data_IF_454196297837
#
_entry.id   IF_454196297837
#
_cell.length_a   1.000
_cell.length_b   1.000
_cell.length_c   1.000
_cell.angle_alpha   90.00
_cell.angle_beta   90.00
_cell.angle_gamma   90.00
#
_symmetry.space_group_name_H-M   'P 1'
#
loop_
_entity.id
_entity.type
_entity.pdbx_description
1 polymer ?
#
# COMPACT_ATOMS: atom_id res chain seq x y z
N UNK A 1 3.49 -26.65 5.59
CA UNK A 1 2.68 -26.21 7.04
C UNK A 1 1.48 -26.87 6.81
N UNK A 2 1.21 -27.59 8.10
CA UNK A 2 -0.04 -27.84 8.00
C UNK A 2 -0.40 -27.48 9.54
N UNK A 3 -1.54 -26.21 9.11
CA UNK A 3 -1.76 -25.87 10.26
C UNK A 3 -2.73 -26.29 10.78
N UNK A 4 -2.88 -26.22 12.42
CA UNK A 4 -3.71 -27.23 13.13
C UNK A 4 -5.18 -26.57 12.90
N UNK A 5 -6.57 -27.31 12.96
CA UNK A 5 -7.53 -26.45 12.08
C UNK A 5 -8.37 -26.16 13.43
N UNK A 6 -7.67 -26.16 14.67
CA UNK A 6 -8.27 -24.93 15.76
C UNK A 6 -7.26 -23.49 15.80
N UNK A 7 -6.04 -23.55 15.27
CA UNK A 7 -5.18 -21.98 15.15
C UNK A 7 -6.17 -21.34 13.62
N UNK A 8 -6.37 -22.60 12.63
CA UNK A 8 -6.85 -21.83 11.47
C UNK A 8 -8.26 -21.02 11.72
N UNK A 9 -8.93 -22.33 12.94
CA UNK A 9 -10.48 -21.30 13.15
C UNK A 9 -10.23 -19.66 13.61
N UNK A 10 -9.29 -19.99 15.17
CA UNK A 10 -8.81 -18.57 15.75
C UNK A 10 -8.21 -17.35 14.81
N UNK A 11 -7.20 -18.09 13.62
CA UNK A 11 -7.11 -16.97 12.96
C UNK A 11 -8.35 -16.00 11.99
N UNK A 12 -9.36 -16.94 11.46
CA UNK A 12 -10.20 -16.36 10.82
C UNK A 12 -11.06 -15.59 11.44
N UNK A 13 -11.35 -15.91 12.80
CA UNK A 13 -12.32 -15.15 13.70
C UNK A 13 -11.32 -13.74 14.50
N UNK A 14 -10.10 -13.74 14.19
CA UNK A 14 -9.15 -12.64 14.34
C UNK A 14 -8.95 -11.90 12.87
N UNK A 15 -9.16 -12.47 11.92
CA UNK A 15 -9.32 -11.30 10.67
C UNK A 15 -10.96 -11.00 10.92
N UNK A 16 -11.62 -12.06 10.56
CA UNK A 16 -12.73 -11.43 10.13
C UNK A 16 -13.36 -10.09 11.35
N UNK A 17 -12.75 -10.08 12.87
CA UNK A 17 -12.66 -9.09 14.11
C UNK A 17 -12.07 -7.92 13.23
N UNK A 18 -11.07 -7.54 12.72
CA UNK A 18 -10.49 -6.56 11.89
C UNK A 18 -11.58 -6.08 11.20
N UNK A 19 -11.90 -6.69 9.71
CA UNK A 19 -12.47 -6.70 8.42
C UNK A 19 -14.02 -6.13 8.83
N UNK A 20 -14.83 -6.45 10.09
CA UNK A 20 -16.14 -5.88 10.64
C UNK A 20 -15.93 -4.29 11.26
N UNK A 21 -14.86 -4.42 11.79
CA UNK A 21 -15.11 -2.89 12.23
C UNK A 21 -14.31 -2.59 11.29
N UNK A 22 -13.75 -2.20 10.33
CA UNK A 22 -13.23 -1.46 8.99
C UNK A 22 -14.45 -1.27 8.37
N UNK A 23 -15.54 -2.07 8.16
CA UNK A 23 -16.49 -1.95 7.63
C UNK A 23 -17.76 -0.62 8.44
N UNK A 24 -17.89 -1.13 9.71
CA UNK A 24 -18.79 -0.18 10.11
C UNK A 24 -18.42 0.79 10.64
N UNK A 25 -16.94 1.35 11.08
CA UNK A 25 -16.37 2.39 11.31
C UNK A 25 -16.24 3.16 9.80
N UNK A 26 -17.01 4.32 9.80
CA UNK A 26 -16.61 5.74 8.51
C UNK A 26 -15.91 5.94 8.15
N UNK A 27 -14.71 6.36 9.20
CA UNK A 27 -13.46 6.67 8.17
C UNK A 27 -12.40 5.79 8.05
N UNK A 28 -12.48 4.66 8.27
CA UNK A 28 -11.77 3.54 8.15
C UNK A 28 -11.85 3.08 6.41
N UNK A 29 -10.36 3.12 5.79
CA UNK A 29 -10.25 2.48 4.55
C UNK A 29 -11.37 1.20 4.12
N UNK A 30 -12.14 0.96 3.38
CA UNK A 30 -12.46 -0.33 2.40
C UNK A 30 -11.53 -1.92 2.62
N UNK A 31 -12.54 -2.74 3.30
CA UNK A 31 -11.98 -3.84 2.88
C UNK A 31 -11.82 -4.54 1.68
N UNK A 32 -10.42 -4.32 1.38
CA UNK A 32 -10.34 -5.04 -0.17
C UNK A 32 -10.07 -6.44 -0.12
N UNK A 33 -9.55 -7.25 1.45
CA UNK A 33 -9.38 -8.73 0.79
C UNK A 33 -9.14 -9.14 2.39
N UNK A 34 -9.75 -10.36 2.69
CA UNK A 34 -9.37 -11.07 3.77
C UNK A 34 -9.11 -11.99 3.55
N UNK A 35 -7.83 -12.87 4.50
CA UNK A 35 -7.33 -13.94 4.03
C UNK A 35 -6.02 -14.58 5.43
N UNK A 36 -7.03 -15.88 5.40
CA UNK A 36 -6.05 -16.87 6.21
C UNK A 36 -5.00 -17.86 5.94
N UNK A 37 -4.60 -17.39 4.45
CA UNK A 37 -3.42 -18.29 4.23
C UNK A 37 -2.13 -17.48 4.17
N UNK A 38 -1.54 -18.69 5.00
CA UNK A 38 -0.09 -17.90 5.90
C UNK A 38 0.65 -16.96 4.68
N UNK A 39 1.57 -16.25 5.36
CA UNK A 39 2.24 -15.24 4.53
C UNK A 39 3.26 -14.91 5.04
N UNK A 40 4.65 -15.32 5.08
CA UNK A 40 5.65 -15.22 6.10
C UNK A 40 5.63 -15.49 7.59
N UNK A 41 5.96 -14.80 7.75
CA UNK A 41 5.71 -14.65 9.77
C UNK A 41 3.66 -14.76 9.79
N UNK A 42 3.32 -14.09 8.95
CA UNK A 42 1.42 -13.35 9.25
C UNK A 42 1.09 -14.96 9.35
N UNK A 43 0.16 -15.26 10.16
CA UNK A 43 -1.20 -16.06 9.88
C UNK A 43 -2.56 -16.32 9.20
N UNK A 44 -2.71 -14.87 8.89
CA UNK A 44 -3.44 -14.64 7.74
C UNK A 44 -3.28 -12.61 7.59
N UNK A 45 -4.60 -11.99 7.15
CA UNK A 45 -4.28 -10.62 7.11
C UNK A 45 -5.73 -10.04 6.27
N UNK A 46 -5.48 -8.89 6.84
CA UNK A 46 -7.00 -8.10 5.97
C UNK A 46 -6.80 -6.63 5.61
N UNK A 47 -6.46 -6.90 4.34
CA UNK A 47 -6.40 -5.61 3.41
C UNK A 47 -7.23 -4.78 3.12
N UNK A 48 -6.96 -3.23 3.77
CA UNK A 48 -7.51 -2.19 3.52
C UNK A 48 -6.45 -1.02 2.84
N UNK A 49 -6.82 -1.15 1.66
CA UNK A 49 -6.36 0.27 0.51
C UNK A 49 -7.17 1.49 0.58
N UNK A 50 -6.05 2.78 0.84
CA UNK A 50 -6.52 3.82 0.68
C UNK A 50 -7.51 4.40 -0.17
N UNK A 51 -8.60 4.82 -0.11
CA UNK A 51 -9.72 5.49 -1.38
C UNK A 51 -8.73 6.58 -1.73
N UNK A 52 -8.21 7.32 -0.99
CA UNK A 52 -8.01 8.90 -1.59
C UNK A 52 -6.50 9.17 -0.26
N UNK A 53 -5.75 10.35 -0.74
CA UNK A 53 -4.41 10.52 -0.01
C UNK A 53 -5.24 11.67 1.06
N UNK A 54 -4.47 11.22 2.27
CA UNK A 54 -5.53 11.73 3.25
C UNK A 54 -4.00 12.60 3.73
N UNK A 55 -4.23 14.13 3.79
CA UNK A 55 -2.73 14.89 4.35
C UNK A 55 -3.05 15.16 5.62
N UNK A 56 -4.39 14.62 6.44
CA UNK A 56 -4.58 14.95 7.66
C UNK A 56 -4.79 13.67 8.58
N UNK A 57 -4.63 13.74 9.93
CA UNK A 57 -5.12 12.95 10.65
C UNK A 57 -5.79 13.56 11.77
N UNK A 58 -7.53 13.07 11.64
CA UNK A 58 -7.92 13.54 12.81
C UNK A 58 -8.20 12.35 13.94
N UNK A 59 -8.42 13.04 15.26
CA UNK A 59 -8.48 12.10 16.40
C UNK A 59 -9.65 11.23 16.07
N UNK A 60 -10.58 11.45 15.72
CA UNK A 60 -11.48 10.19 15.26
C UNK A 60 -11.18 9.24 14.50
N UNK A 61 -10.64 9.72 13.63
CA UNK A 61 -10.10 8.58 12.78
C UNK A 61 -8.93 7.71 13.03
N UNK A 62 -7.72 8.21 14.07
CA UNK A 62 -7.34 7.69 14.85
C UNK A 62 -7.50 6.57 16.16
N UNK A 63 -8.34 6.94 16.57
CA UNK A 63 -9.30 6.39 17.49
C UNK A 63 -9.85 5.13 16.74
N UNK A 64 -10.96 5.56 15.60
CA UNK A 64 -11.13 4.62 14.80
C UNK A 64 -10.34 3.81 14.44
N UNK A 65 -8.71 4.31 13.90
CA UNK A 65 -8.31 2.82 13.35
C UNK A 65 -7.24 2.33 14.68
N UNK A 66 -7.77 2.95 16.24
CA UNK A 66 -7.04 1.65 16.92
C UNK A 66 -7.98 0.69 17.68
N UNK A 67 -9.31 1.14 17.41
CA UNK A 67 -10.71 -0.14 17.29
C UNK A 67 -10.17 -1.13 16.39
N UNK A 68 -10.21 -0.83 15.46
CA UNK A 68 -9.62 -2.05 14.10
C UNK A 68 -8.81 -3.14 14.20
N UNK A 69 -7.54 -1.75 15.20
CA UNK A 69 -6.39 -2.69 15.21
C UNK A 69 -6.39 -3.89 16.17
N UNK A 70 -7.21 -3.36 17.47
CA UNK A 70 -7.95 -4.08 18.77
C UNK A 70 -8.84 -5.03 18.45
N UNK A 71 -9.88 -4.94 17.06
CA UNK A 71 -10.57 -5.78 16.29
C UNK A 71 -10.48 -7.41 16.76
N UNK A 72 -9.08 -8.03 16.04
CA UNK A 72 -8.74 -8.92 15.92
C UNK A 72 -9.05 -9.90 17.70
N UNK A 73 -8.24 -9.20 18.21
CA UNK A 73 -7.84 -9.62 20.01
C UNK A 73 -9.46 -9.44 20.46
N UNK A 74 -10.42 -8.73 19.99
CA UNK A 74 -11.74 -8.36 20.97
C UNK A 74 -12.34 -10.13 20.18
N UNK A 75 -12.47 -10.01 19.08
CA UNK A 75 -13.06 -11.13 18.37
C UNK A 75 -12.43 -12.68 18.87
N UNK A 76 -11.46 -12.97 19.61
CA UNK A 76 -10.60 -13.96 20.03
C UNK A 76 -11.59 -14.26 21.78
N UNK A 77 -11.70 -12.53 22.15
CA UNK A 77 -12.34 -13.01 23.56
C UNK A 77 -13.55 -13.27 23.23
N UNK A 78 -13.94 -12.67 22.56
CA UNK A 78 -16.18 -12.55 22.79
C UNK A 78 -16.51 -14.26 22.30
N UNK A 79 -15.38 -14.95 21.48
CA UNK A 79 -15.53 -16.34 20.40
C UNK A 79 -15.16 -17.42 21.76
N UNK A 80 -13.94 -17.19 22.04
CA UNK A 80 -13.20 -18.30 22.71
C UNK A 80 -13.33 -17.74 24.14
N UNK A 81 -13.14 -16.75 24.84
CA UNK A 81 -13.42 -16.15 26.11
C UNK A 81 -11.20 -16.42 26.28
N UNK A 82 -10.77 -16.39 25.39
CA UNK A 82 -9.22 -16.26 25.29
C UNK A 82 -8.37 -15.73 24.45
N UNK A 83 -6.94 -15.73 24.47
CA UNK A 83 -6.05 -15.23 24.09
C UNK A 83 -4.94 -15.96 23.24
N UNK A 84 -4.67 -15.18 22.15
CA UNK A 84 -2.99 -15.69 21.65
C UNK A 84 -2.20 -14.42 21.24
N UNK A 85 -1.26 -14.95 20.61
CA UNK A 85 -0.34 -14.04 21.00
C UNK A 85 -0.28 -13.50 19.72
N UNK A 86 -1.25 -13.69 18.79
CA UNK A 86 -0.99 -13.37 17.36
C UNK A 86 -1.79 -11.90 16.90
N UNK A 87 -2.10 -11.46 18.26
CA UNK A 87 -2.66 -10.21 17.96
C UNK A 87 -1.43 -8.78 18.87
N UNK A 88 0.09 -9.41 19.18
CA UNK A 88 1.06 -8.72 19.59
C UNK A 88 1.39 -7.46 18.71
N UNK A 89 1.59 -7.25 17.64
CA UNK A 89 1.60 -6.46 16.41
C UNK A 89 0.68 -5.36 16.31
N UNK A 90 -0.83 -6.09 16.62
CA UNK A 90 -1.62 -4.83 16.64
C UNK A 90 -1.43 -4.11 17.70
N UNK A 91 -1.50 -4.41 18.70
CA UNK A 91 -1.37 -4.14 19.83
C UNK A 91 -0.54 -3.07 19.90
N UNK A 92 1.12 -3.18 19.77
CA UNK A 92 2.13 -2.30 19.43
C UNK A 92 1.81 -1.31 18.75
N UNK A 93 0.90 -1.46 17.39
CA UNK A 93 0.67 -0.32 16.70
C UNK A 93 -0.15 0.63 17.59
N UNK A 94 -1.20 0.19 17.77
CA UNK A 94 -2.86 0.38 18.65
C UNK A 94 -1.78 1.19 19.69
N UNK A 95 -0.72 0.95 20.67
CA UNK A 95 -0.28 1.92 21.65
C UNK A 95 0.43 3.27 21.13
N UNK A 96 1.24 2.95 19.83
CA UNK A 96 2.27 3.73 19.63
C UNK A 96 1.35 4.88 18.75
N UNK A 97 -0.04 4.96 18.17
CA UNK A 97 -0.84 5.41 17.87
C UNK A 97 -1.25 6.18 19.01
N UNK A 98 -1.61 5.52 20.14
CA UNK A 98 -2.45 6.33 21.31
C UNK A 98 -1.41 7.22 22.12
N UNK A 99 0.00 7.01 21.79
CA UNK A 99 1.20 7.60 22.50
C UNK A 99 1.52 8.57 21.46
N UNK A 100 1.48 8.80 20.42
CA UNK A 100 1.55 9.78 19.59
C UNK A 100 0.06 11.12 19.51
N UNK A 101 -1.01 10.49 19.44
CA UNK A 101 -2.18 11.11 19.84
C UNK A 101 -1.78 12.17 21.29
N UNK A 102 -1.21 11.22 21.88
CA UNK A 102 -1.25 12.21 23.84
C UNK A 102 0.01 12.92 23.69
N UNK A 103 1.31 12.23 23.13
CA UNK A 103 2.49 13.39 23.14
C UNK A 103 2.98 13.77 22.31
N UNK A 104 2.49 13.82 20.89
CA UNK A 104 2.86 14.49 19.83
C UNK A 104 1.89 15.42 18.55
N UNK A 105 0.82 14.65 18.83
CA UNK A 105 -0.69 15.38 18.17
C UNK A 105 -1.43 16.69 19.32
N UNK A 106 -0.84 16.28 20.32
CA UNK A 106 -2.15 17.34 21.48
C UNK A 106 -3.60 16.78 21.36
N UNK A 107 -3.51 15.65 21.43
CA UNK A 107 -5.26 14.98 20.79
C UNK A 107 -5.58 14.60 22.31
N UNK A 108 -4.69 15.01 23.64
CA UNK A 108 -5.96 14.30 24.66
C UNK A 108 -6.06 15.87 25.15
N UNK A 109 -7.23 15.94 26.16
CA UNK A 109 -8.03 17.03 26.95
C UNK A 109 -7.36 17.63 27.89
N UNK A 110 -6.64 16.20 28.70
CA UNK A 110 -6.47 16.52 29.79
C UNK A 110 -4.81 16.91 29.62
N UNK A 111 -3.97 16.74 28.88
CA UNK A 111 -2.36 17.10 28.74
C UNK A 111 -2.84 18.21 27.74
N UNK A 112 -3.52 18.52 26.93
CA UNK A 112 -3.65 19.82 25.96
C UNK A 112 -2.71 19.46 24.95
N UNK A 113 -2.88 21.09 23.92
CA UNK A 113 -1.74 21.00 22.93
C UNK A 113 -0.74 21.13 23.15
N UNK A 114 0.19 20.20 23.95
CA UNK A 114 1.90 20.04 24.31
C UNK A 114 2.42 19.20 23.65
N UNK A 115 3.57 19.30 23.35
CA UNK A 115 4.57 17.79 22.48
C UNK A 115 5.36 17.45 23.82
N UNK A 116 5.10 16.52 24.16
CA UNK A 116 5.84 15.78 25.52
C UNK A 116 6.93 14.80 24.81
N UNK A 117 8.18 15.57 25.32
CA UNK A 117 9.31 14.15 25.07
C UNK A 117 9.82 15.01 23.43
N UNK A 118 11.53 14.80 23.78
CA UNK A 118 12.34 14.79 22.71
C UNK A 118 12.25 14.32 21.47
N UNK A 119 11.85 14.55 20.02
CA UNK A 119 10.99 14.35 18.87
C UNK A 119 12.17 13.58 17.93
N UNK A 120 13.17 13.07 18.74
CA UNK A 120 14.32 12.67 17.72
C UNK A 120 14.70 11.34 18.92
N UNK A 121 14.46 10.34 18.27
CA UNK A 121 15.25 9.07 17.83
C UNK A 121 15.66 8.83 16.73
N UNK A 122 16.52 10.03 15.98
CA UNK A 122 17.10 9.05 15.24
C UNK A 122 18.58 8.19 15.41
N UNK A 123 17.65 6.90 15.28
CA UNK A 123 18.86 5.72 14.93
C UNK A 123 19.92 6.26 14.43
N UNK A 124 21.00 7.00 14.94
CA UNK A 124 22.46 7.11 14.30
C UNK A 124 23.30 6.24 14.77
N UNK A 125 23.92 5.24 14.76
CA UNK A 125 25.04 4.81 14.84
C UNK A 125 24.84 4.03 16.08
N UNK A 126 23.81 2.78 16.51
CA UNK A 126 24.12 1.62 17.62
C UNK A 126 24.31 2.40 18.91
N UNK A 127 23.87 3.57 18.91
CA UNK A 127 23.73 4.07 20.34
C UNK A 127 22.33 4.44 20.86
N UNK A 128 21.89 3.84 21.60
CA UNK A 128 20.43 4.25 21.79
C UNK A 128 20.63 5.31 23.11
N UNK A 129 20.38 6.85 22.79
CA UNK A 129 20.70 7.85 23.24
C UNK A 129 18.36 7.83 23.03
N UNK A 130 18.19 7.00 24.30
CA UNK A 130 17.32 7.27 24.98
C UNK A 130 16.83 9.16 25.10
N UNK A 131 15.62 9.40 23.99
CA UNK A 131 15.07 10.57 24.08
C UNK A 131 15.13 11.44 25.70
N UNK A 132 15.54 12.41 26.19
CA UNK A 132 15.68 12.68 27.44
C UNK A 132 14.07 13.09 27.22
N UNK A 133 13.67 12.72 28.66
CA UNK A 133 11.94 12.58 29.00
C UNK A 133 12.77 14.25 29.76
N UNK A 134 11.39 15.40 28.91
CA UNK A 134 11.50 16.54 29.36
C UNK A 134 10.15 16.76 29.77
N UNK A 135 9.57 16.11 30.61
CA UNK A 135 8.56 15.80 31.51
C UNK A 135 8.76 15.52 32.69
N UNK A 136 8.14 16.07 34.18
CA UNK A 136 7.41 15.37 35.34
C UNK A 136 7.29 14.24 35.55
N UNK A 137 7.43 13.33 36.50
CA UNK A 137 7.23 12.11 36.76
C UNK A 137 5.51 12.01 36.93
N UNK A 138 5.06 12.77 37.67
CA UNK A 138 3.55 13.51 37.51
C UNK A 138 2.94 13.63 36.56
N UNK A 139 3.53 14.31 35.37
CA UNK A 139 3.09 14.26 34.09
C UNK A 139 2.98 12.75 32.95
N UNK A 140 4.39 12.12 33.47
CA UNK A 140 4.30 10.58 32.90
C UNK A 140 3.49 9.73 32.99
N UNK A 141 3.02 10.03 34.63
CA UNK A 141 1.89 9.06 35.02
C UNK A 141 0.27 9.64 34.40
N UNK A 142 0.63 10.88 34.15
CA UNK A 142 -0.64 10.96 33.11
C UNK A 142 -1.06 10.82 32.02
N UNK A 143 0.19 10.62 31.16
CA UNK A 143 0.56 10.06 29.74
C UNK A 143 0.17 8.34 29.90
N UNK A 144 0.54 8.30 30.77
CA UNK A 144 0.36 6.58 30.69
C UNK A 144 -1.51 6.37 30.73
N UNK A 145 -1.91 7.58 31.78
CA UNK A 145 -3.31 6.80 31.95
C UNK A 145 -4.11 7.26 30.61
N UNK A 146 -3.50 8.28 30.14
CA UNK A 146 -4.45 9.21 28.72
C UNK A 146 -4.39 7.90 27.39
N UNK A 147 -3.03 7.59 27.71
CA UNK A 147 -2.78 6.28 26.97
C UNK A 147 -3.53 4.61 26.76
N UNK A 148 -4.09 4.74 28.07
CA UNK A 148 -4.74 3.46 28.68
C UNK A 148 -6.60 3.60 28.73
N UNK A 149 -6.78 5.16 28.86
CA UNK A 149 -7.79 5.64 28.16
C UNK A 149 -8.22 5.66 27.08
N UNK A 150 -7.52 5.96 25.87
CA UNK A 150 -7.75 6.01 24.38
C UNK A 150 -8.03 4.27 24.41
N UNK A 151 -7.08 3.64 24.70
CA UNK A 151 -6.76 2.21 23.98
C UNK A 151 -8.08 1.50 24.39
N UNK A 152 -8.87 1.68 26.18
CA UNK A 152 -9.56 0.84 26.53
C UNK A 152 -10.86 1.47 25.95
N UNK A 153 -11.02 2.80 25.25
CA UNK A 153 -12.15 3.25 24.71
C UNK A 153 -12.55 3.08 23.66
N UNK A 154 -11.51 2.54 22.84
CA UNK A 154 -11.60 2.01 21.38
C UNK A 154 -11.40 0.33 21.75
N UNK A 155 -11.28 0.18 22.42
CA UNK A 155 -11.31 -2.05 23.03
C UNK A 155 -12.93 -1.78 23.10
N UNK A 156 -13.63 -1.06 24.07
CA UNK A 156 -14.91 -1.04 24.67
C UNK A 156 -15.68 -0.90 23.26
N UNK A 157 -15.34 -0.16 22.38
CA UNK A 157 -16.38 0.14 21.05
C UNK A 157 -15.87 -0.71 20.12
N UNK A 158 -14.71 -1.64 19.86
CA UNK A 158 -14.64 -2.63 19.00
C UNK A 158 -15.17 -3.88 19.82
N UNK A 159 -15.46 -4.31 21.10
CA UNK A 159 -16.41 -5.26 21.68
C UNK A 159 -17.94 -5.05 21.36
N UNK A 160 -18.45 -3.60 21.74
CA UNK A 160 -19.54 -3.35 20.96
C UNK A 160 -20.08 -3.89 19.53
N UNK A 161 -19.14 -2.93 18.48
CA UNK A 161 -19.34 -3.68 17.19
C UNK A 161 -19.32 -5.27 16.78
N UNK A 162 -18.31 -5.93 17.56
CA UNK A 162 -18.37 -7.32 17.26
C UNK A 162 -19.84 -8.11 17.83
N UNK A 163 -20.07 -7.11 19.40
CA UNK A 163 -20.78 -7.69 19.69
C UNK A 163 -22.69 -7.87 19.10
N UNK A 164 -22.66 -6.55 18.53
CA UNK A 164 -23.34 -6.15 17.66
C UNK A 164 -23.81 -6.66 16.71
N UNK A 165 -22.79 -7.28 15.96
CA UNK A 165 -22.38 -8.10 14.38
C UNK A 165 -22.25 -9.47 14.66
N UNK A 166 -22.45 -10.19 15.94
CA UNK A 166 -21.78 -11.16 16.54
C UNK A 166 -22.09 -12.19 15.18
N UNK A 167 -23.63 -12.54 14.49
CA UNK A 167 -23.92 -13.15 13.65
C UNK A 167 -22.97 -13.50 12.32
N UNK A 168 -22.54 -11.75 11.79
CA UNK A 168 -22.07 -11.22 10.76
C UNK A 168 -20.61 -11.91 11.44
N UNK A 169 -19.66 -11.61 12.46
CA UNK A 169 -18.33 -12.46 12.74
C UNK A 169 -18.53 -13.99 12.44
N UNK A 170 -19.61 -14.47 13.36
CA UNK A 170 -19.49 -15.86 12.68
C UNK A 170 -19.58 -16.07 11.12
N UNK A 171 -20.31 -15.83 10.65
CA UNK A 171 -20.60 -16.16 9.26
C UNK A 171 -19.27 -15.67 8.09
N UNK A 172 -18.66 -14.67 8.57
CA UNK A 172 -17.31 -14.63 7.98
C UNK A 172 -16.14 -15.30 8.03
N UNK A 173 -15.64 -15.55 9.35
CA UNK A 173 -15.48 -16.31 10.03
C UNK A 173 -15.08 -18.30 9.34
N UNK A 174 -16.48 -18.10 9.40
CA UNK A 174 -16.94 -19.76 9.11
C UNK A 174 -16.55 -19.87 7.75
N UNK A 175 -16.83 -18.80 6.71
CA UNK A 175 -16.80 -18.89 5.39
C UNK A 175 -14.87 -18.60 5.23
N UNK A 176 -14.04 -18.05 6.13
CA UNK A 176 -12.70 -18.33 5.59
C UNK A 176 -12.25 -19.53 5.99
N UNK A 177 -12.97 -20.44 6.98
CA UNK A 177 -12.12 -21.33 7.65
C UNK A 177 -12.64 -22.88 6.47
N UNK A 178 -13.29 -22.58 5.56
CA UNK A 178 -13.70 -23.54 4.40
C UNK A 178 -13.12 -22.55 3.00
N UNK A 179 -12.92 -21.71 2.89
CA UNK A 179 -12.91 -20.93 1.41
C UNK A 179 -11.26 -20.11 1.67
N UNK A 180 -10.89 -20.10 3.06
CA UNK A 180 -9.25 -19.30 2.83
C UNK A 180 -9.44 -17.76 2.95
N UNK A 181 -10.04 -17.60 1.44
CA UNK A 181 -10.14 -16.21 1.18
C UNK A 181 -11.18 -15.21 0.96
N UNK A 182 -11.59 -14.17 1.07
CA UNK A 182 -12.71 -13.35 0.52
C UNK A 182 -12.48 -11.78 0.14
N UNK A 183 -12.87 -11.66 -1.04
CA UNK A 183 -12.13 -10.22 -1.98
C UNK A 183 -13.33 -9.45 -1.00
N UNK A 184 -13.08 -7.90 -1.56
CA UNK A 184 -13.94 -7.18 -1.55
C UNK A 184 -15.32 -6.71 -1.61
N UNK A 185 -15.77 -7.66 -2.46
CA UNK A 185 -17.43 -7.74 -3.02
C UNK A 185 -18.13 -9.27 -2.46
N UNK A 186 -17.31 -10.04 -2.65
CA UNK A 186 -17.93 -11.45 -1.08
C UNK A 186 -18.14 -10.66 0.26
N UNK A 187 -17.19 -9.67 0.63
CA UNK A 187 -17.17 -9.61 2.28
C UNK A 187 -18.61 -7.71 2.31
N UNK A 188 -18.29 -7.28 1.47
CA UNK A 188 -19.50 -6.02 1.11
C UNK A 188 -20.79 -6.79 0.92
N UNK A 189 -21.15 -7.86 0.48
CA UNK A 189 -22.04 -8.79 0.18
C UNK A 189 -22.52 -9.38 1.38
N UNK A 190 -21.74 -9.98 1.86
CA UNK A 190 -21.79 -11.22 3.32
C UNK A 190 -22.40 -10.24 4.10
N UNK A 191 -21.76 -8.69 4.38
CA UNK A 191 -22.00 -7.84 5.37
C UNK A 191 -23.53 -6.79 5.52
N UNK A 192 -24.11 -6.79 4.06
CA UNK A 192 -25.26 -6.03 3.50
C UNK A 192 -26.23 -7.11 3.51
N UNK A 193 -26.42 -8.33 3.69
CA UNK A 193 -27.30 -9.29 3.48
C UNK A 193 -27.51 -10.68 3.67
N UNK A 194 -28.53 -11.34 3.75
CA UNK A 194 -28.27 -12.92 4.57
C UNK A 194 -27.85 -13.74 3.39
N UNK A 195 -26.93 -14.46 3.52
CA UNK A 195 -26.40 -15.29 2.34
C UNK A 195 -26.22 -16.70 2.81
N UNK A 196 -26.33 -17.69 2.19
CA UNK A 196 -25.33 -18.43 2.30
C UNK A 196 -23.81 -18.60 1.70
N UNK A 197 -23.04 -19.42 1.97
CA UNK A 197 -21.27 -19.94 1.50
C UNK A 197 -21.45 -19.93 0.06
N UNK A 198 -22.29 -20.73 -0.16
CA UNK A 198 -22.01 -21.07 -1.85
C UNK A 198 -22.47 -19.97 -2.76
N UNK A 199 -23.98 -19.09 -2.03
CA UNK A 199 -23.81 -17.62 -2.69
C UNK A 199 -22.86 -16.87 -3.10
N UNK A 200 -22.11 -16.86 -2.03
CA UNK A 200 -21.17 -15.63 -1.65
C UNK A 200 -19.43 -16.11 -2.27
N UNK A 201 -19.51 -17.80 -2.99
CA UNK A 201 -18.54 -17.98 -3.59
C UNK A 201 -18.60 -18.41 -5.02
N UNK A 202 -20.20 -18.44 -5.32
CA UNK A 202 -20.16 -17.89 -6.64
C UNK A 202 -19.94 -17.15 -7.24
N UNK A 203 -19.88 -15.73 -6.63
CA UNK A 203 -19.79 -14.31 -6.73
C UNK A 203 -17.90 -14.57 -7.40
N UNK A 204 -16.76 -15.39 -6.60
CA UNK A 204 -15.79 -15.40 -6.75
C UNK A 204 -15.61 -16.30 -8.25
N UNK A 205 -16.31 -17.51 -8.20
CA UNK A 205 -16.25 -18.34 -9.41
C UNK A 205 -16.55 -17.49 -10.90
N UNK A 206 -18.10 -16.84 -10.66
CA UNK A 206 -18.37 -16.53 -11.94
C UNK A 206 -17.31 -15.23 -12.00
N UNK A 207 -16.67 -14.16 -11.52
CA UNK A 207 -15.62 -13.05 -11.65
C UNK A 207 -14.16 -14.41 -12.01
N UNK A 208 -13.67 -15.54 -11.63
CA UNK A 208 -13.11 -16.20 -12.43
C UNK A 208 -13.16 -16.71 -13.86
N UNK A 209 -14.52 -17.11 -13.94
CA UNK A 209 -15.29 -17.52 -16.00
C UNK A 209 -15.06 -16.10 -16.43
N UNK A 210 -15.75 -14.63 -15.92
CA UNK A 210 -15.35 -13.81 -16.77
C UNK A 210 -13.61 -13.67 -17.14
N UNK A 211 -12.91 -13.53 -16.16
CA UNK A 211 -11.58 -12.98 -16.25
C UNK A 211 -10.97 -14.14 -17.40
N UNK A 212 -11.22 -15.43 -17.58
CA UNK A 212 -10.52 -16.64 -18.03
C UNK A 212 -11.59 -16.31 -19.65
N UNK A 213 -12.36 -16.08 -19.76
CA UNK A 213 -13.41 -15.68 -21.27
C UNK A 213 -12.41 -14.78 -21.86
N UNK A 214 -12.09 -14.03 -21.05
CA UNK A 214 -11.74 -12.52 -21.48
C UNK A 214 -9.84 -12.53 -21.79
N UNK A 215 -9.62 -13.42 -21.30
CA UNK A 215 -8.33 -13.90 -21.67
C UNK A 215 -8.03 -14.69 -22.79
N UNK A 216 -8.94 -15.74 -23.25
CA UNK A 216 -8.62 -16.79 -23.90
C UNK A 216 -9.25 -15.50 -25.45
N UNK A 217 -10.29 -14.46 -25.39
CA UNK A 217 -10.64 -14.13 -26.21
C UNK A 217 -9.52 -13.11 -26.41
N UNK A 218 -8.39 -12.40 -25.18
CA UNK A 218 -7.27 -11.54 -25.52
C UNK A 218 -6.40 -12.79 -26.40
N UNK A 219 -6.25 -13.96 -26.12
CA UNK A 219 -4.96 -14.78 -26.79
C UNK A 219 -5.41 -15.46 -27.88
N UNK A 220 -6.33 -15.35 -28.38
CA UNK A 220 -7.33 -15.71 -29.80
C UNK A 220 -6.81 -14.28 -30.52
N UNK A 221 -7.19 -13.35 -30.05
CA UNK A 221 -6.73 -11.82 -31.19
C UNK A 221 -5.44 -11.62 -31.22
N UNK A 222 -4.43 -11.99 -30.36
CA UNK A 222 -3.23 -12.23 -30.46
C UNK A 222 -2.90 -13.16 -31.98
N UNK A 223 -3.45 -13.94 -31.24
CA UNK A 223 -2.83 -15.37 -32.24
C UNK A 223 -3.16 -14.81 -34.03
N UNK A 224 -4.24 -14.11 -34.32
CA UNK A 224 -4.86 -13.57 -35.20
C UNK A 224 -4.48 -12.28 -36.06
N UNK A 225 -3.85 -11.82 -35.37
CA UNK A 225 -3.17 -10.86 -35.35
C UNK A 225 -1.71 -11.11 -36.10
N UNK A 226 -1.08 -12.00 -34.99
CA UNK A 226 0.51 -12.82 -35.48
C UNK A 226 0.12 -13.31 -36.61
N UNK A 227 -0.55 -13.86 -37.09
CA UNK A 227 -1.17 -14.73 -38.00
C UNK A 227 -1.17 -13.81 -38.95
N UNK A 228 -2.09 -12.78 -39.18
CA UNK A 228 -2.33 -11.73 -40.53
C UNK A 228 -0.80 -11.09 -40.26
N UNK A 229 -0.11 -10.59 -39.62
CA UNK A 229 1.40 -10.10 -39.87
C UNK A 229 2.30 -11.04 -40.65
N UNK A 230 2.02 -12.25 -40.10
CA UNK A 230 3.54 -13.21 -40.61
C UNK A 230 2.66 -13.43 -42.44
N UNK A 231 1.32 -13.79 -42.69
CA UNK A 231 0.97 -13.51 -44.15
C UNK A 231 1.46 -12.14 -44.96
N UNK A 232 1.19 -11.18 -44.18
CA UNK A 232 1.67 -9.96 -45.10
C UNK A 232 3.13 -9.76 -45.03
N UNK A 233 3.86 -10.04 -44.45
CA UNK A 233 5.23 -9.99 -43.98
C UNK A 233 5.59 -11.34 -45.25
N UNK A 234 4.84 -12.00 -45.88
CA UNK A 234 4.74 -13.35 -46.61
C UNK A 234 5.01 -12.84 -48.35
N UNK A 235 3.47 -11.93 -48.18
CA UNK A 235 2.93 -11.43 -49.23
C UNK A 235 4.05 -10.13 -50.30
N UNK A 236 4.36 -9.67 -49.13
CA UNK A 236 5.56 -8.65 -49.47
C UNK A 236 6.71 -9.17 -49.70
N UNK A 237 7.40 -10.16 -49.12
CA UNK A 237 8.55 -10.90 -49.48
C UNK A 237 8.72 -11.46 -51.12
N UNK A 238 6.95 -12.19 -51.28
CA UNK A 238 6.71 -12.95 -52.75
C UNK A 238 6.43 -11.45 -53.66
N UNK A 239 6.03 -10.28 -53.19
CA UNK A 239 6.21 -9.18 -54.32
C UNK A 239 7.51 -8.31 -54.44
N UNK A 240 8.14 -8.64 -53.97
CA UNK A 240 9.90 -8.26 -53.80
C UNK A 240 10.75 -9.23 -54.57
N UNK A 241 10.73 -10.45 -54.75
CA UNK A 241 11.12 -11.30 -55.55
C UNK A 241 10.73 -11.11 -56.62
N UNK A 242 8.99 -10.93 -56.80
CA UNK A 242 8.41 -10.80 -57.97
C UNK A 242 8.83 -9.44 -59.04
N UNK A 243 9.17 -8.74 -57.89
CA UNK A 243 9.92 -7.22 -58.58
C UNK A 243 10.92 -7.45 -59.17
N UNK A 244 12.15 -7.96 -58.34
CA UNK A 244 13.32 -8.44 -58.99
C UNK A 244 13.63 -9.75 -59.82
N UNK A 245 12.57 -10.67 -60.18
CA UNK A 245 12.74 -11.22 -61.23
C UNK A 245 12.07 -10.65 -62.57
N UNK A 246 11.17 -9.41 -62.30
CA UNK A 246 10.79 -8.97 -63.82
C UNK A 246 12.17 -7.54 -64.19
N UNK A 247 12.91 -7.38 -63.08
CA UNK A 247 14.21 -6.42 -63.26
C UNK A 247 15.08 -7.26 -64.02
N UNK A 248 14.92 -8.53 -63.90
CA UNK A 248 16.64 -9.23 -64.37
C UNK A 248 16.86 -9.07 -65.52
N UNK A 249 16.00 -9.01 -66.67
CA UNK A 249 16.04 -9.03 -68.40
C UNK A 249 16.00 -7.75 -68.95
N UNK A 250 17.04 -6.87 -68.77
CA UNK A 250 17.63 -6.30 -70.22
C UNK A 250 19.30 -6.33 -69.54
N UNK A 251 19.75 -6.95 -70.24
CA UNK A 251 21.19 -6.70 -70.17
C UNK A 251 20.96 -6.69 -72.34
N UNK A 252 20.98 -5.73 -73.34
CA UNK A 252 21.10 -5.90 -74.24
C UNK A 252 22.66 -4.66 -74.15
N UNK A 253 23.68 -5.12 -75.25
CA UNK A 253 24.96 -4.89 -74.90
C UNK A 253 25.67 -3.45 -75.24
N UNK A 254 26.39 -2.66 -74.66
CA UNK A 254 27.29 -1.16 -74.52
C UNK A 254 27.60 -0.85 -76.30
N UNK A 255 27.19 0.47 -75.99
CA UNK A 255 27.87 1.53 -77.25
C UNK A 255 28.68 2.48 -76.28
N UNK A 256 29.76 2.35 -76.48
CA UNK A 256 30.96 3.44 -75.66
C UNK A 256 30.51 5.04 -76.50
N UNK A 257 30.20 6.06 -75.15
CA UNK A 257 31.07 7.18 -76.10
C UNK A 257 31.05 8.47 -74.38
N UNK A 258 32.24 8.19 -74.48
CA UNK A 258 32.99 9.33 -73.85
C UNK A 258 32.32 10.95 -73.31
N UNK A 259 33.08 10.77 -71.72
CA UNK A 259 33.16 11.93 -71.05
C UNK A 259 33.77 13.17 -71.78
N UNK A 260 33.36 14.68 -71.57
CA UNK A 260 34.18 14.96 -70.36
C UNK A 260 33.82 16.19 -68.98
N UNK A 261 34.34 15.94 -67.45
CA UNK A 261 34.36 17.00 -67.05
C UNK A 261 33.64 18.19 -66.17
N UNK A 262 34.03 18.00 -65.23
CA UNK A 262 33.57 19.03 -64.33
C UNK A 262 32.83 19.17 -63.12
N UNK A 263 33.90 19.06 -61.99
CA UNK A 263 33.62 19.77 -60.26
C UNK A 263 33.15 19.19 -59.66
N UNK A 264 33.43 18.86 -58.26
CA UNK A 264 32.97 18.94 -57.33
C UNK A 264 32.07 19.65 -56.64
N UNK A 265 31.40 19.28 -55.51
CA UNK A 265 31.19 19.36 -54.23
C UNK A 265 30.56 18.24 -53.03
N UNK A 266 31.71 18.28 -52.77
CA UNK A 266 31.49 17.47 -51.48
C UNK A 266 30.22 18.06 -50.74
N UNK A 267 29.11 17.17 -49.98
CA UNK A 267 28.27 17.47 -48.80
C UNK A 267 28.36 16.50 -47.92
N UNK A 268 29.01 16.13 -46.59
CA UNK A 268 28.75 15.38 -45.63
C UNK A 268 27.54 15.42 -45.24
N UNK A 269 26.32 14.14 -45.04
CA UNK A 269 25.60 14.31 -43.53
C UNK A 269 25.85 14.66 -42.19
N UNK A 270 25.59 15.34 -41.53
CA UNK A 270 25.86 15.28 -40.33
C UNK A 270 24.58 14.89 -38.96
N UNK A 271 25.48 14.16 -38.53
CA UNK A 271 24.30 12.75 -37.54
C UNK A 271 23.49 13.96 -36.61
N UNK A 272 22.44 13.69 -36.06
CA UNK A 272 22.11 14.31 -34.87
C UNK A 272 22.75 13.97 -33.26
N UNK A 273 23.65 14.49 -32.69
CA UNK A 273 24.13 14.78 -31.19
C UNK A 273 22.96 14.47 -30.41
N UNK A 274 22.79 13.51 -29.03
CA UNK A 274 22.16 13.74 -28.08
C UNK A 274 22.39 14.58 -27.07
N UNK A 275 21.67 15.58 -26.56
CA UNK A 275 21.82 16.66 -25.64
C UNK A 275 21.30 15.76 -24.18
N UNK A 276 22.01 15.49 -23.64
CA UNK A 276 22.54 15.35 -22.13
C UNK A 276 22.58 16.10 -21.48
N UNK A 277 21.34 16.57 -20.64
CA UNK A 277 20.93 17.72 -19.59
C UNK A 277 21.52 17.24 -18.41
N UNK A 278 22.30 17.77 -17.68
CA UNK A 278 22.68 18.03 -16.46
C UNK A 278 22.59 18.84 -15.92
N UNK A 279 21.60 18.74 -15.00
CA UNK A 279 20.79 20.00 -13.55
C UNK A 279 21.75 20.32 -12.67
N UNK A 280 22.63 21.28 -12.66
CA UNK A 280 23.22 21.70 -11.47
C UNK A 280 22.15 22.62 -10.56
N UNK A 281 22.86 22.16 -9.27
CA UNK A 281 22.19 22.93 -8.18
C UNK A 281 23.15 24.03 -8.19
N UNK A 282 23.05 25.30 -7.67
CA UNK A 282 23.49 26.76 -6.92
C UNK A 282 23.77 26.30 -5.76
N UNK A 283 25.38 26.47 -5.23
CA UNK A 283 25.78 26.75 -4.20
C UNK A 283 25.34 28.05 -3.86
N UNK A 284 24.94 28.49 -2.69
CA UNK A 284 25.07 29.14 -1.85
C UNK A 284 26.67 29.90 -0.76
N UNK A 285 26.93 30.68 -1.39
CA UNK A 285 28.47 31.05 -1.14
C UNK A 285 28.39 32.03 -0.20
N UNK A 286 29.03 31.82 1.53
CA UNK A 286 29.13 32.82 2.31
C UNK A 286 29.48 34.36 1.88
N UNK A 287 29.04 34.96 2.69
CA UNK A 287 29.66 36.51 3.25
C UNK A 287 29.76 36.67 5.00
N UNK A 288 30.80 37.37 5.26
CA UNK A 288 31.19 37.28 6.24
C UNK A 288 31.01 38.93 7.02
N UNK A 289 30.51 39.56 8.17
CA UNK A 289 31.32 40.96 8.22
C UNK A 289 30.96 40.87 10.01
N UNK A 290 32.46 40.87 10.59
CA UNK A 290 32.41 41.49 11.66
C UNK A 290 31.97 42.60 11.96
N UNK A 291 31.91 42.97 13.11
CA UNK A 291 31.86 44.44 14.09
C UNK A 291 31.33 44.28 15.67
N UNK A 292 32.21 44.05 16.74
CA UNK A 292 32.49 44.76 17.28
C UNK A 292 31.82 45.57 17.99
N UNK A 293 32.14 45.31 19.17
CA UNK A 293 32.12 46.19 20.51
C UNK A 293 31.40 46.68 21.62
N UNK A 294 31.57 46.31 22.65
CA UNK A 294 31.55 46.89 23.42
C UNK A 294 30.62 47.08 25.11
N UNK A 295 30.80 46.36 26.10
CA UNK A 295 30.98 46.97 27.34
C UNK A 295 29.56 47.91 28.38
N UNK A 296 30.03 47.02 29.24
CA UNK A 296 30.14 48.02 30.81
C UNK A 296 29.00 47.02 31.54
N UNK A 297 28.90 46.23 33.03
CA UNK A 297 28.43 47.06 34.47
C UNK A 297 27.59 47.82 34.74
N UNK A 298 26.68 47.27 35.16
CA UNK A 298 27.26 47.41 36.94
C UNK A 298 25.60 46.98 37.52
N UNK A 299 26.44 46.00 38.79
CA UNK A 299 26.24 46.15 39.93
C UNK A 299 24.40 46.38 40.11
N UNK A 300 23.81 45.73 41.04
CA UNK A 300 23.30 46.04 42.71
C UNK A 300 21.43 45.57 42.95
N UNK A 301 21.51 44.90 43.71
CA UNK A 301 20.64 44.26 44.54
C UNK A 301 20.24 42.64 45.10
#
# INVERSE_FOLDING_TARGET
HNIRPEEKKKTAYHEAGHAIIAHVLPSLDPVRQISIIPSGRALGYTLNLPQEDKYSEYRSELSEHISMLLGGRVAEKITFNDFSGGASNDIQRATEIARKMVTRLGMSDELGPIVYGSGHSEVFLGKDFGGEKNYSESTAALIDSEIKRIITEAYDRAEQILTEHSDKLKFVAEFLVKYETMDEIQFKTAMEGDHTFEEIQEIMDEKRRKSMAENEEKRLRDEEEKKRREEEERLAREREAASEAASGDVTGPAVEASAPIGTEAEIEPTEPTEANGEDKEPTENADQTDEDANSSDTDNE
#
